data_IF_141893572518
#
_entry.id   IF_141893572518
#
_cell.length_a   1.000
_cell.length_b   1.000
_cell.length_c   1.000
_cell.angle_alpha   90.00
_cell.angle_beta   90.00
_cell.angle_gamma   90.00
#
_symmetry.space_group_name_H-M   'P 1'
#
loop_
_entity.id
_entity.type
_entity.pdbx_description
1 polymer ?
#
# COMPACT_ATOMS: atom_id res chain seq x y z
N UNK A 1 -20.10 -36.42 -10.87
CA UNK A 1 -20.13 -35.01 -11.23
C UNK A 1 -20.15 -34.40 -9.30
N UNK A 2 -19.53 -33.93 -9.48
CA UNK A 2 -19.96 -33.27 -7.89
C UNK A 2 -20.87 -31.80 -7.99
N UNK A 3 -21.65 -31.82 -7.45
CA UNK A 3 -22.38 -30.45 -6.25
C UNK A 3 -23.26 -30.14 -5.40
N UNK A 4 -22.99 -29.98 -4.34
CA UNK A 4 -23.63 -29.05 -3.68
C UNK A 4 -24.42 -29.65 -2.52
N UNK A 5 -23.66 -28.04 -1.21
CA UNK A 5 -23.81 -27.26 -0.04
C UNK A 5 -24.45 -28.19 1.24
N UNK A 6 -24.48 -27.88 2.73
CA UNK A 6 -23.96 -26.72 3.01
C UNK A 6 -22.83 -26.70 4.67
N UNK A 7 -22.30 -26.10 4.52
CA UNK A 7 -22.66 -24.75 6.13
C UNK A 7 -23.08 -25.43 7.62
N UNK A 8 -22.44 -24.26 8.27
CA UNK A 8 -22.69 -24.38 9.68
C UNK A 8 -22.12 -25.80 10.64
N UNK A 9 -21.41 -25.08 11.85
CA UNK A 9 -21.30 -23.93 12.82
C UNK A 9 -20.57 -23.89 14.41
N UNK A 10 -20.12 -22.68 14.66
CA UNK A 10 -19.24 -22.77 15.87
C UNK A 10 -20.26 -22.90 17.39
N UNK A 11 -19.58 -24.33 17.84
CA UNK A 11 -19.30 -23.42 19.25
C UNK A 11 -18.03 -24.01 20.34
N UNK A 12 -17.80 -23.14 21.09
CA UNK A 12 -16.27 -23.73 21.81
C UNK A 12 -17.25 -24.21 23.37
N UNK A 13 -16.22 -24.95 23.95
CA UNK A 13 -16.62 -25.60 25.20
C UNK A 13 -15.56 -25.58 25.77
N UNK A 14 -15.23 -24.24 27.11
CA UNK A 14 -14.17 -24.30 27.88
C UNK A 14 -14.74 -25.44 29.18
N UNK A 15 -13.72 -26.14 30.02
CA UNK A 15 -14.02 -26.80 30.87
C UNK A 15 -12.92 -26.19 32.02
N UNK A 16 -12.86 -26.06 33.19
CA UNK A 16 -11.65 -26.32 34.28
C UNK A 16 -12.63 -26.20 35.48
N UNK A 17 -11.83 -27.03 36.54
CA UNK A 17 -11.47 -27.06 37.58
C UNK A 17 -12.40 -28.76 38.22
N UNK A 18 -11.97 -29.22 38.88
CA UNK A 18 -11.03 -29.31 40.32
C UNK A 18 -11.11 -30.57 40.84
N UNK A 19 -9.65 -30.57 41.82
CA UNK A 19 -9.44 -32.15 42.45
C UNK A 19 -10.42 -32.22 43.23
N UNK A 20 -9.43 -33.61 43.68
CA UNK A 20 -9.48 -34.31 44.60
C UNK A 20 -8.88 -35.35 45.43
N UNK A 21 -8.44 -35.28 46.62
CA UNK A 21 -6.89 -35.81 46.75
C UNK A 21 -7.17 -37.65 47.46
N UNK A 22 -6.39 -38.28 47.48
CA UNK A 22 -6.34 -39.78 47.66
C UNK A 22 -6.94 -40.12 49.45
N UNK A 23 -7.05 -41.46 49.93
CA UNK A 23 -6.37 -42.21 50.57
C UNK A 23 -5.81 -43.61 50.16
N UNK A 24 -4.63 -44.08 51.08
CA UNK A 24 -4.37 -45.25 50.57
C UNK A 24 -4.46 -46.76 50.91
N UNK A 25 -3.97 -48.24 50.83
CA UNK A 25 -3.30 -49.03 51.63
C UNK A 25 -3.27 -49.85 50.47
N UNK A 26 -2.49 -51.28 50.29
CA UNK A 26 -0.76 -51.85 50.99
C UNK A 26 -0.46 -52.72 50.31
N UNK A 27 1.04 -52.50 50.07
CA UNK A 27 2.16 -52.96 50.76
C UNK A 27 1.72 -54.64 50.16
N UNK A 28 3.14 -54.92 49.58
CA UNK A 28 4.32 -55.81 50.11
C UNK A 28 5.12 -55.66 49.26
N UNK A 29 6.51 -56.57 50.50
CA UNK A 29 7.99 -56.32 50.48
C UNK A 29 8.95 -56.32 49.40
N UNK A 30 10.30 -56.62 49.47
CA UNK A 30 11.13 -55.55 50.19
C UNK A 30 12.47 -55.90 49.02
N UNK A 31 13.33 -55.23 48.20
CA UNK A 31 15.03 -55.31 49.07
C UNK A 31 15.31 -54.20 48.57
N UNK A 32 15.92 -53.66 49.48
CA UNK A 32 16.63 -51.73 50.24
C UNK A 32 17.74 -52.64 49.53
N UNK A 33 18.50 -51.85 49.05
CA UNK A 33 20.35 -51.16 49.09
C UNK A 33 20.09 -49.78 49.60
N UNK A 34 20.27 -49.75 50.22
CA UNK A 34 20.87 -48.25 50.63
C UNK A 34 22.46 -47.68 50.69
N UNK A 35 22.63 -46.35 50.08
CA UNK A 35 23.54 -45.21 50.16
C UNK A 35 23.74 -44.54 48.85
N UNK A 36 23.82 -43.04 48.58
CA UNK A 36 24.01 -42.13 49.97
C UNK A 36 23.30 -40.87 49.00
N UNK A 37 22.53 -40.14 49.41
CA UNK A 37 22.36 -38.91 49.23
C UNK A 37 23.73 -37.80 48.71
N UNK A 38 23.92 -38.20 47.85
CA UNK A 38 25.08 -37.08 46.84
C UNK A 38 24.06 -35.59 46.65
N UNK A 39 24.09 -34.29 46.30
CA UNK A 39 23.30 -32.98 45.63
C UNK A 39 23.56 -33.90 44.57
N UNK A 40 22.99 -34.10 43.68
CA UNK A 40 23.41 -34.21 41.87
C UNK A 40 22.67 -32.50 41.64
N UNK A 41 23.68 -31.78 41.29
CA UNK A 41 23.41 -30.77 40.43
C UNK A 41 23.08 -31.17 39.09
N UNK A 42 22.19 -29.62 39.00
CA UNK A 42 21.90 -29.69 37.10
C UNK A 42 22.46 -30.54 36.06
N UNK A 43 21.11 -31.90 35.60
CA UNK A 43 21.14 -32.63 34.96
C UNK A 43 22.50 -32.07 33.30
N UNK A 44 23.59 -33.01 33.71
CA UNK A 44 24.64 -32.83 32.55
C UNK A 44 24.09 -33.72 31.34
N UNK A 45 24.02 -32.41 30.44
CA UNK A 45 23.40 -32.21 29.58
C UNK A 45 24.60 -33.09 28.23
N UNK A 46 24.35 -34.51 27.96
CA UNK A 46 25.54 -35.03 27.25
C UNK A 46 26.54 -34.51 26.53
N UNK A 47 27.58 -34.68 26.20
CA UNK A 47 28.07 -34.16 24.67
C UNK A 47 29.00 -35.44 24.59
N UNK A 48 29.11 -35.04 23.35
CA UNK A 48 29.37 -36.28 22.53
C UNK A 48 30.76 -35.12 21.07
N UNK A 49 32.08 -35.95 21.46
CA UNK A 49 32.84 -35.48 20.15
C UNK A 49 32.94 -36.81 19.17
N UNK A 50 32.77 -36.16 17.95
CA UNK A 50 33.15 -37.48 16.68
C UNK A 50 34.02 -36.40 15.60
N UNK A 51 34.68 -37.20 15.43
CA UNK A 51 35.92 -36.36 14.84
C UNK A 51 36.96 -34.83 15.43
N UNK A 52 36.59 -34.11 14.22
CA UNK A 52 36.72 -32.65 14.42
C UNK A 52 35.23 -31.70 15.25
N UNK A 53 34.13 -32.55 15.64
CA UNK A 53 32.80 -31.59 15.66
C UNK A 53 32.63 -32.05 17.62
N UNK A 54 32.21 -31.18 18.33
CA UNK A 54 31.60 -32.02 19.60
C UNK A 54 30.08 -31.65 19.68
N UNK A 55 29.08 -32.55 19.92
CA UNK A 55 27.67 -32.43 19.64
C UNK A 55 27.23 -32.14 21.26
N UNK A 56 25.96 -31.84 21.45
CA UNK A 56 25.54 -31.49 22.44
C UNK A 56 23.91 -32.24 22.24
N UNK A 57 23.23 -32.96 23.16
CA UNK A 57 22.03 -33.51 23.00
C UNK A 57 20.66 -32.64 24.05
N UNK A 58 19.88 -32.31 22.72
CA UNK A 58 18.79 -31.30 22.82
C UNK A 58 18.18 -31.75 23.75
N UNK A 59 17.03 -31.30 24.46
CA UNK A 59 15.80 -32.37 24.76
C UNK A 59 14.59 -32.42 23.76
N UNK A 60 14.58 -32.17 22.50
CA UNK A 60 14.16 -32.48 21.83
C UNK A 60 14.34 -34.11 21.31
N UNK A 61 15.48 -34.44 21.53
CA UNK A 61 16.01 -35.34 21.18
C UNK A 61 17.20 -34.94 19.81
N UNK A 62 17.41 -34.08 19.38
CA UNK A 62 18.15 -33.78 18.63
C UNK A 62 19.66 -33.05 18.69
N UNK A 63 20.78 -32.81 17.73
CA UNK A 63 21.81 -32.44 18.36
C UNK A 63 22.36 -31.00 17.74
N UNK A 64 23.04 -30.27 19.03
CA UNK A 64 23.67 -29.02 18.32
C UNK A 64 25.04 -29.09 18.57
N UNK A 65 25.19 -28.48 17.24
CA UNK A 65 27.35 -28.39 17.94
C UNK A 65 27.92 -27.35 18.56
N UNK A 66 27.91 -28.11 19.33
CA UNK A 66 28.79 -27.35 21.09
C UNK A 66 30.13 -26.57 20.52
N UNK A 67 30.89 -27.33 19.60
CA UNK A 67 32.22 -26.70 19.52
C UNK A 67 33.41 -27.38 18.02
N UNK A 68 33.79 -27.44 17.16
CA UNK A 68 34.55 -27.64 15.94
C UNK A 68 36.04 -27.19 16.46
N UNK A 69 37.03 -28.27 16.27
CA UNK A 69 38.31 -27.76 16.80
C UNK A 69 39.36 -28.56 15.38
N UNK A 70 38.88 -28.40 14.46
CA UNK A 70 39.44 -29.01 13.33
C UNK A 70 40.01 -27.53 12.51
N UNK A 71 40.62 -27.40 11.12
CA UNK A 71 41.72 -26.56 11.15
C UNK A 71 41.15 -26.35 9.30
N UNK A 72 39.98 -27.40 8.66
CA UNK A 72 39.80 -27.44 7.26
C UNK A 72 39.59 -25.83 6.75
N UNK A 73 39.85 -26.11 5.29
CA UNK A 73 39.17 -24.00 4.97
C UNK A 73 37.82 -24.45 4.50
N UNK A 74 37.54 -25.44 4.33
CA UNK A 74 36.25 -25.57 4.04
C UNK A 74 34.96 -26.68 5.16
N UNK A 75 34.18 -25.98 5.51
CA UNK A 75 33.89 -27.22 6.71
C UNK A 75 32.72 -27.56 6.58
N UNK A 76 31.76 -29.29 5.94
CA UNK A 76 30.87 -29.48 5.71
C UNK A 76 29.86 -30.11 7.46
N UNK A 77 29.01 -28.99 7.82
CA UNK A 77 28.33 -29.68 9.25
C UNK A 77 27.14 -31.15 8.80
N UNK A 78 28.00 -31.76 9.42
CA UNK A 78 26.90 -33.28 8.88
C UNK A 78 25.22 -32.72 9.93
N UNK A 79 24.82 -33.44 8.29
CA UNK A 79 22.97 -33.17 8.69
C UNK A 79 22.97 -34.15 9.82
N UNK A 80 23.32 -35.70 9.91
CA UNK A 80 23.02 -36.38 10.93
C UNK A 80 23.96 -37.33 11.54
N UNK A 81 24.02 -37.52 12.51
CA UNK A 81 25.35 -38.10 13.62
C UNK A 81 24.71 -39.39 13.87
N UNK A 82 24.86 -40.63 13.87
CA UNK A 82 24.28 -41.71 14.32
C UNK A 82 22.45 -42.27 14.06
N UNK A 83 22.24 -41.30 13.37
CA UNK A 83 20.71 -41.12 13.08
C UNK A 83 20.37 -40.03 13.58
N UNK A 84 20.84 -39.36 14.66
CA UNK A 84 19.69 -38.21 15.19
C UNK A 84 20.49 -36.91 14.42
N UNK A 85 19.16 -35.96 14.09
CA UNK A 85 19.66 -34.83 13.01
C UNK A 85 20.54 -34.00 13.96
N UNK A 86 20.81 -33.14 13.05
CA UNK A 86 21.92 -31.66 13.79
C UNK A 86 20.71 -30.74 13.62
N UNK A 87 20.36 -29.94 14.36
CA UNK A 87 19.13 -28.64 14.40
C UNK A 87 20.14 -28.01 14.91
N UNK A 88 21.40 -27.56 15.28
CA UNK A 88 21.45 -25.89 15.81
C UNK A 88 22.99 -26.11 15.58
N UNK A 89 23.86 -25.13 15.28
CA UNK A 89 24.73 -24.71 15.53
C UNK A 89 24.90 -23.49 17.39
N UNK A 90 25.48 -24.13 18.04
CA UNK A 90 25.58 -23.45 19.51
C UNK A 90 26.46 -22.36 19.49
N UNK A 91 26.31 -21.96 20.80
CA UNK A 91 27.33 -20.47 20.83
C UNK A 91 28.71 -21.03 20.79
N UNK A 92 29.17 -19.99 20.10
CA UNK A 92 30.50 -19.96 20.37
C UNK A 92 31.27 -21.24 19.39
N UNK A 93 30.67 -22.01 18.66
CA UNK A 93 31.00 -23.68 17.93
C UNK A 93 32.29 -23.10 17.00
N UNK A 94 32.25 -22.17 16.54
CA UNK A 94 33.07 -21.85 15.17
C UNK A 94 33.90 -20.46 15.73
N UNK A 95 34.07 -19.84 17.08
CA UNK A 95 34.62 -18.57 16.89
C UNK A 95 36.12 -18.84 16.87
N UNK A 96 36.51 -17.54 17.00
CA UNK A 96 37.84 -17.54 15.97
C UNK A 96 38.41 -18.42 15.60
N UNK A 97 37.77 -18.99 14.27
CA UNK A 97 37.99 -19.80 13.38
C UNK A 97 38.76 -19.24 12.65
N UNK A 98 39.88 -18.73 12.14
CA UNK A 98 40.69 -18.06 11.41
C UNK A 98 41.03 -19.37 9.98
N UNK A 99 41.03 -20.21 9.79
CA UNK A 99 41.49 -21.18 9.09
C UNK A 99 40.35 -21.53 8.32
N UNK A 100 39.10 -21.06 8.72
CA UNK A 100 37.58 -21.39 8.03
C UNK A 100 37.14 -20.65 6.56
N UNK A 101 37.25 -20.90 5.52
CA UNK A 101 36.77 -19.55 4.59
C UNK A 101 35.23 -19.94 3.83
N UNK A 102 35.09 -21.19 4.19
CA UNK A 102 33.38 -21.67 4.14
C UNK A 102 32.95 -22.38 4.66
N UNK A 103 31.95 -22.35 5.44
CA UNK A 103 30.59 -23.25 6.05
C UNK A 103 29.68 -23.68 5.17
N UNK A 104 29.49 -25.00 5.07
CA UNK A 104 28.12 -25.50 4.78
C UNK A 104 27.76 -26.29 5.55
N UNK A 105 25.94 -25.38 5.68
CA UNK A 105 25.07 -25.88 6.63
C UNK A 105 23.91 -26.27 6.64
N UNK A 106 23.74 -27.30 7.01
CA UNK A 106 22.47 -28.27 6.03
C UNK A 106 21.02 -28.06 6.51
N UNK A 107 20.22 -28.41 5.75
CA UNK A 107 18.92 -27.48 5.95
C UNK A 107 18.14 -28.66 6.78
N UNK A 108 18.48 -29.11 8.10
CA UNK A 108 18.05 -29.19 9.46
C UNK A 108 18.23 -28.46 10.09
N UNK A 109 18.96 -27.45 10.28
CA UNK A 109 19.25 -26.56 10.95
C UNK A 109 18.45 -25.09 11.02
N UNK A 110 18.40 -25.22 12.60
CA UNK A 110 16.81 -24.38 12.50
C UNK A 110 17.36 -23.13 13.76
N UNK A 111 18.69 -23.24 13.94
CA UNK A 111 19.09 -21.82 14.64
C UNK A 111 20.81 -21.93 14.97
N UNK A 112 21.22 -20.09 14.85
CA UNK A 112 22.75 -20.33 15.13
C UNK A 112 22.73 -19.83 16.27
N UNK A 113 23.78 -19.81 17.33
CA UNK A 113 24.11 -19.54 18.33
C UNK A 113 24.61 -18.36 18.58
N UNK A 114 24.97 -17.75 19.22
CA UNK A 114 25.77 -16.53 19.61
C UNK A 114 27.19 -16.52 19.65
N UNK A 115 27.48 -15.68 18.91
CA UNK A 115 29.08 -15.74 18.81
C UNK A 115 29.62 -16.83 18.03
N UNK A 116 28.55 -17.85 17.54
CA UNK A 116 28.76 -19.09 16.77
C UNK A 116 30.43 -19.26 15.60
N UNK A 117 29.77 -18.00 15.02
CA UNK A 117 31.35 -18.16 13.62
C UNK A 117 32.10 -16.76 14.23
N UNK A 118 31.42 -15.95 15.30
CA UNK A 118 32.61 -14.61 15.97
C UNK A 118 34.07 -15.03 15.69
N UNK A 119 34.55 -13.55 15.10
CA UNK A 119 36.01 -13.35 14.76
C UNK A 119 36.54 -14.65 13.58
N UNK A 120 35.77 -15.32 13.02
CA UNK A 120 36.59 -15.91 11.80
C UNK A 120 36.87 -15.56 10.16
N UNK A 121 37.98 -13.93 10.40
CA UNK A 121 38.01 -13.24 9.55
C UNK A 121 38.35 -13.42 8.26
N UNK A 122 38.71 -14.75 7.78
CA UNK A 122 38.45 -15.70 6.78
C UNK A 122 37.49 -16.16 6.41
N UNK A 123 36.43 -16.32 6.88
CA UNK A 123 35.21 -16.71 6.57
C UNK A 123 34.44 -15.81 5.45
N UNK A 124 34.48 -16.43 3.87
CA UNK A 124 33.68 -15.58 2.89
C UNK A 124 32.30 -16.11 2.29
N UNK A 125 32.08 -17.45 2.47
CA UNK A 125 30.96 -17.99 2.04
C UNK A 125 30.38 -18.54 3.33
N UNK A 126 29.36 -18.51 3.61
CA UNK A 126 28.40 -18.93 4.60
C UNK A 126 26.92 -19.28 4.01
N UNK A 127 26.21 -20.53 3.64
CA UNK A 127 24.86 -20.44 3.62
C UNK A 127 23.88 -21.28 4.44
N UNK A 128 23.18 -20.43 4.33
CA UNK A 128 22.61 -20.25 5.80
C UNK A 128 20.93 -20.57 5.45
N UNK A 129 20.47 -22.28 5.41
CA UNK A 129 19.73 -22.78 4.72
C UNK A 129 18.59 -22.38 5.12
N UNK A 130 17.50 -22.66 4.48
CA UNK A 130 15.74 -22.74 4.66
C UNK A 130 15.57 -22.96 5.74
N UNK A 131 14.86 -22.86 7.16
CA UNK A 131 14.67 -23.85 8.22
C UNK A 131 15.57 -22.93 9.22
N UNK A 132 16.60 -21.81 9.40
CA UNK A 132 17.02 -21.24 10.12
C UNK A 132 15.79 -20.20 10.37
N UNK A 133 15.02 -20.18 11.80
CA UNK A 133 14.50 -19.15 12.26
C UNK A 133 15.09 -18.07 13.02
N UNK A 134 15.82 -18.57 13.61
CA UNK A 134 17.18 -17.45 15.00
C UNK A 134 18.56 -17.51 14.99
N UNK A 135 18.72 -16.40 14.40
CA UNK A 135 20.55 -15.81 14.67
C UNK A 135 20.99 -15.16 15.84
N UNK A 136 21.63 -15.64 16.77
CA UNK A 136 21.95 -15.35 17.85
C UNK A 136 23.03 -14.14 17.86
N UNK A 137 23.34 -13.60 19.31
CA UNK A 137 24.02 -12.46 19.07
C UNK A 137 25.70 -12.53 18.93
N UNK A 138 25.68 -11.42 17.71
CA UNK A 138 27.62 -11.61 17.52
C UNK A 138 28.10 -12.82 16.53
N UNK A 139 26.92 -13.57 16.17
CA UNK A 139 27.40 -15.36 15.63
C UNK A 139 28.03 -14.84 14.45
N UNK A 140 28.16 -13.35 13.54
CA UNK A 140 29.09 -13.17 12.67
C UNK A 140 30.13 -12.15 13.09
N UNK A 141 30.32 -11.63 14.12
CA UNK A 141 30.92 -10.87 14.19
C UNK A 141 32.28 -10.64 13.95
N UNK A 142 33.08 -9.76 13.28
CA UNK A 142 34.33 -9.62 12.93
C UNK A 142 34.61 -10.27 11.89
N UNK A 143 33.26 -11.17 11.10
CA UNK A 143 33.91 -11.87 9.84
C UNK A 143 34.10 -10.82 8.29
N UNK A 144 35.57 -10.23 8.61
CA UNK A 144 35.73 -9.00 8.00
C UNK A 144 35.90 -9.51 6.50
N UNK A 145 35.99 -11.31 5.83
CA UNK A 145 36.15 -11.23 4.38
C UNK A 145 34.75 -12.07 4.22
N UNK A 146 33.58 -11.49 4.89
CA UNK A 146 31.73 -12.52 4.67
C UNK A 146 31.40 -11.23 3.75
N UNK A 147 32.01 -10.88 2.73
CA UNK A 147 30.94 -10.15 1.79
C UNK A 147 29.61 -10.39 1.33
N UNK A 148 28.93 -11.17 1.47
CA UNK A 148 27.19 -11.10 1.21
C UNK A 148 27.21 -12.64 1.73
N UNK A 149 25.67 -12.54 2.64
CA UNK A 149 25.08 -13.12 2.96
C UNK A 149 23.96 -13.51 3.05
N UNK A 150 23.02 -15.14 2.12
CA UNK A 150 21.80 -15.15 2.02
C UNK A 150 21.23 -15.24 3.16
N UNK A 151 19.84 -14.15 3.74
CA UNK A 151 19.12 -15.14 4.62
C UNK A 151 17.78 -15.34 4.10
N UNK A 152 17.71 -16.73 4.58
CA UNK A 152 16.41 -17.35 4.27
C UNK A 152 15.55 -16.66 4.58
N UNK A 153 14.27 -17.35 4.61
CA UNK A 153 12.62 -16.26 4.20
C UNK A 153 12.10 -17.34 5.64
N UNK A 154 12.74 -18.25 5.91
CA UNK A 154 11.94 -18.26 7.78
C UNK A 154 12.65 -17.45 8.52
N UNK A 155 13.64 -16.53 8.27
CA UNK A 155 14.51 -16.11 9.62
C UNK A 155 13.36 -15.28 10.04
N UNK A 156 12.90 -15.49 11.43
CA UNK A 156 12.20 -14.38 12.23
C UNK A 156 12.68 -13.61 12.63
N UNK A 157 14.01 -13.48 13.63
CA UNK A 157 15.16 -13.22 14.38
C UNK A 157 16.36 -12.84 14.07
N UNK A 158 17.16 -11.97 14.62
CA UNK A 158 18.10 -11.70 14.72
C UNK A 158 18.77 -11.14 16.29
N UNK A 159 19.78 -11.66 16.29
CA UNK A 159 20.12 -11.08 17.86
C UNK A 159 20.76 -9.83 17.74
N UNK A 160 21.64 -9.32 18.93
CA UNK A 160 22.88 -7.91 19.06
C UNK A 160 23.70 -8.16 18.09
N UNK A 161 24.15 -7.02 16.76
CA UNK A 161 25.29 -7.12 16.55
C UNK A 161 25.72 -8.48 15.93
N UNK A 162 25.00 -9.28 15.07
CA UNK A 162 25.18 -10.32 14.65
C UNK A 162 26.50 -10.13 13.42
N UNK A 163 25.96 -9.19 12.40
CA UNK A 163 27.12 -8.30 11.36
C UNK A 163 28.05 -7.40 11.55
N UNK A 164 28.25 -7.19 13.20
CA UNK A 164 28.99 -6.16 13.09
C UNK A 164 30.11 -6.48 13.27
N UNK A 165 31.32 -5.26 12.46
CA UNK A 165 32.57 -5.17 11.88
C UNK A 165 32.64 -6.40 11.02
N UNK A 166 31.70 -7.09 10.04
CA UNK A 166 31.65 -7.50 9.16
C UNK A 166 32.16 -7.10 7.94
N UNK A 167 32.40 -7.50 6.70
CA UNK A 167 32.96 -7.50 5.18
C UNK A 167 31.35 -7.12 4.36
N UNK A 168 30.66 -7.24 4.76
CA UNK A 168 29.20 -7.30 4.12
C UNK A 168 29.13 -5.97 3.48
N UNK A 169 29.33 -6.03 1.64
CA UNK A 169 28.68 -4.89 0.98
C UNK A 169 27.29 -4.67 0.76
N UNK A 170 26.60 -5.54 0.50
CA UNK A 170 25.09 -6.16 0.20
C UNK A 170 24.26 -6.69 1.05
N UNK A 171 23.40 -6.24 2.22
CA UNK A 171 22.18 -6.91 2.73
C UNK A 171 20.46 -6.54 2.13
N UNK A 172 20.14 -7.99 2.22
CA UNK A 172 18.71 -7.77 2.19
C UNK A 172 18.33 -8.68 3.33
N UNK A 173 17.35 -7.98 4.11
CA UNK A 173 16.66 -8.28 4.91
C UNK A 173 15.19 -9.29 4.91
N UNK A 174 15.17 -10.31 5.06
CA UNK A 174 13.84 -11.48 4.61
C UNK A 174 12.64 -10.75 4.96
N UNK A 175 11.47 -10.99 3.81
CA UNK A 175 10.09 -10.39 4.18
C UNK A 175 9.75 -10.82 5.57
N UNK A 176 10.02 -11.60 6.60
CA UNK A 176 9.14 -12.35 7.29
C UNK A 176 9.91 -12.38 8.51
N UNK A 177 11.00 -11.03 8.73
CA UNK A 177 12.01 -10.95 9.67
C UNK A 177 11.11 -9.93 10.43
N UNK A 178 11.18 -10.53 11.94
CA UNK A 178 10.31 -9.34 12.70
C UNK A 178 10.80 -8.18 13.13
N UNK A 179 12.24 -8.88 13.91
CA UNK A 179 13.06 -7.64 14.88
C UNK A 179 14.25 -8.59 14.22
N UNK A 180 15.31 -7.49 14.44
CA UNK A 180 17.02 -7.18 14.64
C UNK A 180 17.59 -6.64 16.04
N UNK A 181 18.68 -6.85 16.50
CA UNK A 181 19.11 -6.13 17.64
C UNK A 181 19.67 -5.13 17.57
N UNK A 182 20.48 -4.64 18.71
CA UNK A 182 21.49 -2.97 18.41
C UNK A 182 22.38 -3.77 18.14
N UNK A 183 22.86 -2.52 16.94
CA UNK A 183 24.37 -2.77 16.91
C UNK A 183 24.51 -3.69 15.92
N UNK A 184 23.37 -4.69 14.82
CA UNK A 184 23.67 -5.51 14.17
C UNK A 184 24.53 -5.37 13.13
N UNK A 185 24.44 -4.00 11.97
CA UNK A 185 25.61 -3.65 11.31
C UNK A 185 26.71 -2.60 11.76
N UNK A 186 26.96 -2.42 12.92
CA UNK A 186 27.81 -1.71 13.45
C UNK A 186 28.88 -1.94 12.82
N UNK A 187 30.00 -0.71 12.49
CA UNK A 187 31.04 -0.90 11.60
C UNK A 187 31.06 -1.55 10.46
N UNK A 188 30.09 -2.13 10.04
CA UNK A 188 30.68 -2.34 8.45
C UNK A 188 30.71 -1.59 7.82
N UNK A 189 31.84 -1.20 7.26
CA UNK A 189 32.61 -0.13 6.78
C UNK A 189 32.34 -0.40 5.12
N UNK A 190 32.17 -1.40 4.81
CA UNK A 190 32.14 -1.98 3.34
C UNK A 190 30.65 -2.58 3.03
N UNK A 191 29.46 -1.75 3.68
CA UNK A 191 28.07 -1.97 3.50
C UNK A 191 28.10 -0.27 2.47
N UNK A 192 27.53 -1.04 1.27
CA UNK A 192 26.85 -0.21 0.06
C UNK A 192 25.42 0.01 0.35
N UNK A 193 24.84 -0.93 0.38
CA UNK A 193 23.13 -1.36 0.27
C UNK A 193 22.25 -1.94 1.40
N UNK A 194 21.18 -1.49 1.82
CA UNK A 194 20.41 -2.28 2.83
C UNK A 194 18.99 -1.58 2.34
N UNK A 195 18.51 -3.11 2.46
CA UNK A 195 16.92 -3.00 2.20
C UNK A 195 16.39 -3.72 3.45
N UNK A 196 15.09 -2.99 4.12
CA UNK A 196 14.61 -3.23 5.62
C UNK A 196 13.45 -3.55 4.90
N UNK A 197 12.42 -4.44 5.34
CA UNK A 197 11.21 -4.96 4.93
C UNK A 197 9.92 -4.48 5.50
N UNK A 198 8.90 -4.43 5.20
CA UNK A 198 7.73 -4.50 5.75
C UNK A 198 7.59 -4.65 7.07
N UNK A 199 8.39 -5.66 7.67
CA UNK A 199 7.86 -6.51 8.27
C UNK A 199 8.14 -6.08 9.50
N UNK A 200 9.51 -5.11 9.45
CA UNK A 200 10.49 -5.25 10.68
C UNK A 200 9.19 -3.68 11.17
N UNK A 201 9.58 -3.13 12.16
CA UNK A 201 8.30 -2.38 13.10
C UNK A 201 9.43 -0.90 13.41
N UNK A 202 11.16 -2.18 13.87
CA UNK A 202 12.10 -1.05 14.95
C UNK A 202 13.40 -0.98 13.54
N UNK A 203 14.10 -0.13 13.50
CA UNK A 203 15.69 0.28 13.18
C UNK A 203 16.01 0.54 14.67
N UNK A 204 17.03 -0.57 15.29
CA UNK A 204 17.38 -0.43 16.88
C UNK A 204 18.22 0.61 16.75
N UNK A 205 18.88 0.90 18.49
CA UNK A 205 19.92 1.56 18.28
C UNK A 205 21.45 1.52 18.17
N UNK A 206 21.89 2.39 17.29
CA UNK A 206 23.20 1.83 16.44
C UNK A 206 22.95 0.48 15.15
N UNK A 207 22.19 0.81 14.52
CA UNK A 207 21.75 -0.72 13.87
C UNK A 207 22.97 -0.77 12.73
N UNK A 208 23.18 0.78 12.02
CA UNK A 208 23.68 0.63 10.93
C UNK A 208 25.22 2.10 11.63
N UNK A 209 25.26 2.02 12.64
CA UNK A 209 26.33 2.98 13.00
C UNK A 209 27.85 2.43 12.02
N UNK A 210 27.92 3.77 11.89
CA UNK A 210 29.66 4.01 11.05
C UNK A 210 29.46 2.65 9.87
N UNK A 211 28.12 2.99 9.33
CA UNK A 211 28.12 2.22 7.84
C UNK A 211 28.68 3.25 6.76
N UNK A 212 30.07 3.62 7.04
CA UNK A 212 30.49 5.05 6.11
C UNK A 212 30.22 4.88 4.65
N UNK A 213 30.44 3.71 3.54
CA UNK A 213 29.44 3.70 3.04
C UNK A 213 28.21 3.37 2.01
N UNK A 214 27.37 3.21 3.27
CA UNK A 214 26.19 2.78 2.71
C UNK A 214 25.10 4.36 2.40
N UNK A 215 24.91 3.92 0.91
CA UNK A 215 24.31 5.18 -0.12
C UNK A 215 22.89 4.83 -0.56
N UNK A 216 22.71 3.54 -0.44
CA UNK A 216 21.49 2.64 -0.85
C UNK A 216 20.65 2.00 -0.32
N UNK A 217 19.59 3.00 0.41
CA UNK A 217 19.18 2.33 2.03
C UNK A 217 17.34 2.19 1.54
N UNK A 218 17.00 1.73 1.94
CA UNK A 218 15.71 1.05 1.26
C UNK A 218 14.95 1.25 2.84
N UNK A 219 13.91 1.33 3.15
CA UNK A 219 12.80 1.54 4.33
C UNK A 219 11.50 1.64 3.77
N UNK A 220 11.07 0.08 3.79
CA UNK A 220 9.67 -0.14 3.43
C UNK A 220 9.03 0.25 4.48
N UNK A 221 7.62 0.50 4.23
CA UNK A 221 6.37 1.09 4.85
C UNK A 221 5.85 -0.15 5.40
N UNK A 222 6.42 -0.21 7.19
CA UNK A 222 6.14 -1.02 7.93
C UNK A 222 6.70 -0.25 9.45
N UNK A 223 8.19 0.46 9.21
CA UNK A 223 8.63 0.88 9.82
C UNK A 223 8.24 1.89 10.65
N UNK A 224 8.35 1.83 11.91
CA UNK A 224 7.29 2.68 13.04
C UNK A 224 8.45 3.61 13.30
N UNK A 225 9.66 3.32 14.28
CA UNK A 225 10.68 3.67 14.93
C UNK A 225 11.77 3.71 14.61
N UNK A 226 13.02 4.63 14.39
CA UNK A 226 14.03 4.36 14.15
C UNK A 226 14.85 4.82 15.16
N UNK A 227 15.05 4.24 15.80
CA UNK A 227 16.49 4.93 16.96
C UNK A 227 17.95 5.06 17.41
N UNK A 228 18.05 5.83 18.18
CA UNK A 228 18.83 6.57 18.78
C UNK A 228 20.47 6.02 18.05
N UNK A 229 21.16 6.72 16.99
CA UNK A 229 21.94 6.73 16.27
C UNK A 229 22.05 5.58 15.39
N UNK A 230 20.82 5.01 15.03
CA UNK A 230 20.86 4.36 14.14
C UNK A 230 21.17 3.94 12.66
N UNK A 231 21.49 5.32 12.15
CA UNK A 231 22.51 5.59 11.14
C UNK A 231 23.80 6.28 11.34
N UNK A 232 23.95 6.73 12.19
CA UNK A 232 25.13 7.76 13.04
C UNK A 232 26.39 7.13 12.21
N UNK A 233 27.26 7.81 11.51
CA UNK A 233 28.60 8.15 10.80
C UNK A 233 28.27 7.50 9.71
N UNK A 234 27.39 7.15 9.01
CA UNK A 234 26.56 6.89 7.84
C UNK A 234 27.36 8.13 6.57
N UNK A 235 28.52 8.23 6.71
CA UNK A 235 28.88 10.05 5.77
C UNK A 235 28.61 9.55 4.55
N UNK A 236 28.35 8.37 3.80
CA UNK A 236 28.12 8.34 2.37
C UNK A 236 26.33 8.35 2.27
N UNK A 237 25.69 8.56 2.89
CA UNK A 237 24.20 8.37 2.95
C UNK A 237 23.50 9.85 3.32
N UNK A 238 23.91 10.73 1.57
CA UNK A 238 23.15 11.69 1.22
C UNK A 238 21.93 12.25 1.60
N UNK A 239 20.92 11.20 1.12
CA UNK A 239 19.76 11.32 1.13
C UNK A 239 18.87 9.83 1.58
N UNK A 240 17.81 9.85 2.43
CA UNK A 240 16.86 9.26 3.01
C UNK A 240 15.24 9.05 2.76
N UNK A 241 15.04 8.33 1.91
CA UNK A 241 13.23 8.04 1.93
C UNK A 241 12.99 7.74 2.99
N UNK A 242 12.13 8.42 4.09
CA UNK A 242 11.00 8.40 5.24
C UNK A 242 9.60 7.59 4.59
N UNK A 243 9.43 6.47 4.83
CA UNK A 243 8.00 6.43 4.55
C UNK A 243 6.76 6.49 5.60
N UNK A 244 5.60 6.83 4.78
CA UNK A 244 4.84 7.21 6.36
C UNK A 244 4.18 6.56 7.34
N UNK A 245 4.95 5.08 7.22
CA UNK A 245 4.77 4.48 8.77
C UNK A 245 5.78 4.50 9.67
N UNK A 246 6.64 5.70 9.38
CA UNK A 246 7.28 6.22 10.47
C UNK A 246 6.65 7.42 11.33
N UNK A 247 6.87 7.42 12.52
CA UNK A 247 6.00 7.50 13.66
C UNK A 247 7.67 8.45 14.54
N UNK A 248 8.94 8.11 14.82
CA UNK A 248 9.35 8.43 15.37
C UNK A 248 10.76 8.03 15.25
N UNK A 249 11.48 9.03 15.39
CA UNK A 249 13.49 9.29 14.90
C UNK A 249 14.08 9.90 16.03
N UNK A 250 14.83 8.83 16.60
CA UNK A 250 15.68 9.59 17.84
C UNK A 250 16.65 9.93 17.27
N UNK A 251 17.18 10.93 18.23
CA UNK A 251 18.28 11.98 18.04
C UNK A 251 19.75 11.21 17.82
N UNK A 252 20.01 11.74 16.65
CA UNK A 252 21.71 11.39 16.03
C UNK A 252 21.00 9.90 14.70
N UNK A 253 20.26 10.08 14.40
CA UNK A 253 19.95 8.96 13.76
C UNK A 253 20.54 9.21 12.74
N UNK A 254 20.63 10.29 11.90
CA UNK A 254 20.86 10.65 10.11
C UNK A 254 22.44 12.04 10.56
N UNK A 255 23.39 11.83 9.51
CA UNK A 255 24.52 12.67 9.58
C UNK A 255 24.28 13.81 8.52
N UNK A 256 22.54 14.70 8.76
CA UNK A 256 22.43 15.55 8.09
C UNK A 256 21.89 15.49 6.88
N UNK A 257 22.02 13.93 5.96
CA UNK A 257 21.05 13.60 5.01
C UNK A 257 20.19 14.25 4.90
N UNK A 258 19.28 14.17 3.21
CA UNK A 258 18.48 15.11 2.76
C UNK A 258 17.28 14.16 3.21
N UNK A 259 15.77 14.39 3.65
CA UNK A 259 14.80 13.49 3.91
C UNK A 259 13.95 13.94 2.67
N UNK A 260 13.60 12.27 1.97
CA UNK A 260 12.41 12.60 1.16
C UNK A 260 11.15 11.68 1.97
N UNK A 261 9.94 12.64 1.63
CA UNK A 261 9.01 12.21 2.31
C UNK A 261 7.77 12.67 1.36
N UNK A 262 6.22 12.37 1.78
CA UNK A 262 5.27 13.05 1.86
C UNK A 262 4.92 14.49 2.07
N UNK A 263 4.08 15.39 2.17
CA UNK A 263 3.88 16.18 3.07
C UNK A 263 2.66 15.76 3.44
N UNK A 264 2.98 16.58 4.96
CA UNK A 264 2.32 15.96 6.21
C UNK A 264 2.79 15.04 6.87
N UNK A 265 3.67 14.20 6.32
CA UNK A 265 4.08 12.93 6.98
C UNK A 265 5.05 13.49 8.52
N UNK A 266 5.37 12.36 9.34
CA UNK A 266 6.57 12.79 10.49
C UNK A 266 7.31 13.32 9.64
N UNK A 267 7.84 12.55 8.78
CA UNK A 267 9.30 12.59 7.65
C UNK A 267 10.01 14.09 7.77
N UNK A 268 8.63 14.85 7.25
CA UNK A 268 8.49 16.71 7.08
C UNK A 268 8.79 17.06 7.94
N UNK A 269 7.78 16.91 9.00
CA UNK A 269 8.20 18.11 10.74
C UNK A 269 9.36 17.42 11.12
N UNK A 270 10.45 16.15 11.06
CA UNK A 270 11.31 15.70 11.45
C UNK A 270 12.45 16.52 10.81
N UNK A 271 12.38 16.34 9.58
CA UNK A 271 13.22 17.20 8.48
C UNK A 271 13.61 18.82 9.24
N UNK A 272 12.30 19.21 9.32
CA UNK A 272 11.68 20.72 9.23
C UNK A 272 12.60 20.78 11.09
N UNK A 273 12.30 20.13 11.63
CA UNK A 273 12.07 20.58 13.54
C UNK A 273 13.80 20.16 13.94
N UNK A 274 14.47 19.37 12.70
CA UNK A 274 16.10 19.55 13.05
C UNK A 274 17.17 20.27 11.84
N UNK A 275 16.38 21.27 11.00
CA UNK A 275 17.06 21.78 9.87
C UNK A 275 17.89 20.79 8.79
N UNK A 276 17.04 19.66 8.75
CA UNK A 276 17.48 18.62 7.30
C UNK A 276 17.37 19.54 6.12
N UNK A 277 18.11 18.79 5.01
CA UNK A 277 17.89 18.87 3.76
C UNK A 277 16.07 18.11 3.59
N UNK A 278 15.20 18.92 2.87
CA UNK A 278 14.07 18.10 2.64
C UNK A 278 13.30 18.04 1.39
N UNK A 279 12.91 17.00 0.60
CA UNK A 279 12.44 17.11 -0.61
C UNK A 279 10.82 16.18 -0.40
N UNK A 280 9.61 17.27 -1.11
CA UNK A 280 8.38 16.62 -0.68
C UNK A 280 7.97 16.16 -1.80
N UNK A 281 7.46 14.70 -2.22
CA UNK A 281 7.36 14.10 -3.49
C UNK A 281 6.04 14.37 -4.18
N UNK A 282 5.14 14.97 -3.00
CA UNK A 282 3.90 14.82 -3.31
C UNK A 282 3.57 16.92 -3.03
N UNK A 283 4.24 17.45 -2.84
CA UNK A 283 4.32 19.22 -2.53
C UNK A 283 3.37 19.38 -4.05
N UNK A 284 3.45 18.78 -5.34
CA UNK A 284 2.90 19.10 -6.16
C UNK A 284 1.54 18.44 -6.32
N UNK A 285 0.76 17.94 -5.45
CA UNK A 285 -0.04 17.02 -5.56
C UNK A 285 -1.50 18.10 -4.70
N UNK A 286 -0.82 19.46 -4.37
CA UNK A 286 -1.90 20.39 -3.74
C UNK A 286 -2.26 21.49 -5.17
N UNK A 287 -1.59 21.08 -6.31
CA UNK A 287 -1.55 21.65 -7.42
C UNK A 287 -2.85 20.74 -8.49
N UNK A 288 -4.26 22.03 -7.97
CA UNK A 288 -5.55 21.72 -8.06
C UNK A 288 -5.84 22.57 -9.75
N UNK A 289 -6.62 21.72 -10.76
CA UNK A 289 -6.88 22.39 -12.00
C UNK A 289 -7.76 23.62 -11.66
N UNK A 290 -7.43 25.09 -12.19
CA UNK A 290 -8.77 26.09 -11.85
C UNK A 290 -9.82 24.85 -12.99
N UNK A 291 -10.59 24.83 -12.96
CA UNK A 291 -11.88 24.67 -13.52
C UNK A 291 -12.83 25.61 -14.09
N UNK A 292 -12.97 25.85 -14.94
CA UNK A 292 -14.13 26.39 -15.70
C UNK A 292 -14.99 25.92 -16.77
N UNK A 293 -16.22 26.48 -16.82
CA UNK A 293 -17.32 25.86 -17.55
C UNK A 293 -18.27 26.49 -18.51
N UNK A 294 -18.87 26.03 -19.39
CA UNK A 294 -20.11 26.58 -20.42
C UNK A 294 -20.84 25.66 -20.48
N UNK A 295 -22.09 26.29 -20.41
CA UNK A 295 -23.31 25.27 -20.31
C UNK A 295 -24.02 25.50 -21.84
N UNK A 296 -24.28 24.44 -21.87
CA UNK A 296 -24.80 23.99 -23.57
C UNK A 296 -26.46 23.22 -23.10
N UNK A 297 -26.68 22.69 -24.59
CA UNK A 297 -28.45 22.09 -24.22
C UNK A 297 -28.20 21.04 -23.74
N UNK A 298 -28.32 21.09 -22.50
CA UNK A 298 -28.59 19.60 -21.82
C UNK A 298 -27.14 18.88 -21.35
N UNK A 299 -26.27 19.63 -21.72
CA UNK A 299 -25.13 19.57 -21.20
C UNK A 299 -24.30 20.31 -20.43
N UNK A 300 -22.93 20.39 -20.04
CA UNK A 300 -21.91 21.24 -19.33
C UNK A 300 -20.42 20.47 -19.87
N UNK A 301 -20.08 21.54 -20.65
CA UNK A 301 -18.98 21.40 -20.98
C UNK A 301 -17.36 22.43 -20.04
N UNK A 302 -17.18 21.31 -19.21
CA UNK A 302 -15.34 21.85 -18.81
C UNK A 302 -14.69 21.63 -19.63
N UNK A 303 -13.87 23.03 -18.53
CA UNK A 303 -12.36 23.18 -19.35
C UNK A 303 -11.63 23.71 -18.07
N UNK A 304 -10.21 22.77 -18.13
CA UNK A 304 -9.21 23.19 -17.31
C UNK A 304 -8.02 23.57 -17.67
N UNK A 305 -7.20 24.37 -17.18
CA UNK A 305 -5.77 24.34 -17.38
C UNK A 305 -5.05 23.30 -17.03
N UNK A 306 -4.10 23.11 -18.14
CA UNK A 306 -2.58 21.99 -18.19
C UNK A 306 -2.39 22.21 -16.15
N UNK A 307 -2.03 21.01 -15.57
CA UNK A 307 -1.51 21.14 -14.81
C UNK A 307 0.42 20.48 -15.15
N UNK A 308 1.48 21.09 -14.48
CA UNK A 308 2.26 20.66 -14.66
C UNK A 308 2.48 19.54 -13.89
N UNK A 309 3.61 18.51 -14.69
CA UNK A 309 3.50 17.13 -14.43
C UNK A 309 2.22 16.24 -14.64
N UNK A 310 1.38 16.88 -14.81
CA UNK A 310 0.29 15.72 -14.73
C UNK A 310 0.39 15.07 -16.25
N UNK A 311 0.22 13.77 -16.05
CA UNK A 311 0.32 12.61 -17.71
C UNK A 311 -1.22 12.66 -18.03
N UNK A 312 -2.46 12.45 -17.19
CA UNK A 312 -3.71 12.55 -17.17
C UNK A 312 -4.76 13.64 -16.31
N UNK A 313 -5.77 13.21 -16.63
CA UNK A 313 -6.62 13.73 -15.84
C UNK A 313 -8.20 12.79 -15.44
N UNK A 314 -8.37 13.19 -14.51
CA UNK A 314 -9.83 12.19 -14.05
C UNK A 314 -10.53 13.22 -13.77
N UNK A 315 -12.48 13.03 -14.54
CA UNK A 315 -13.76 13.81 -14.22
C UNK A 315 -14.20 13.31 -13.32
N UNK A 316 -14.65 13.99 -12.18
CA UNK A 316 -15.17 12.93 -11.59
C UNK A 316 -16.45 13.80 -10.90
N UNK A 317 -17.55 13.22 -10.42
CA UNK A 317 -18.79 13.65 -10.00
C UNK A 317 -19.08 13.25 -8.87
N UNK A 318 -19.86 13.86 -7.57
CA UNK A 318 -20.39 13.56 -6.59
C UNK A 318 -21.57 12.73 -6.45
N UNK A 319 -21.54 11.96 -5.72
CA UNK A 319 -23.11 11.19 -6.14
C UNK A 319 -22.87 9.82 -4.93
N UNK A 320 -24.11 9.43 -4.53
CA UNK A 320 -24.13 9.04 -3.30
C UNK A 320 -23.52 8.45 -2.11
N UNK A 321 -22.71 10.15 -1.71
CA UNK A 321 -22.02 10.14 -0.13
C UNK A 321 -20.16 10.12 -1.25
N UNK A 322 -20.21 9.59 -2.28
CA UNK A 322 -18.69 9.48 -2.66
C UNK A 322 -18.42 10.32 -4.14
N UNK A 323 -16.78 10.20 -4.66
CA UNK A 323 -16.57 11.07 -5.39
C UNK A 323 -16.76 9.64 -6.77
N UNK A 324 -16.97 9.80 -7.50
CA UNK A 324 -17.11 8.80 -8.89
C UNK A 324 -16.66 9.36 -9.83
N UNK A 325 -15.74 8.40 -10.83
CA UNK A 325 -14.55 8.80 -12.09
C UNK A 325 -16.07 8.64 -12.88
N UNK A 326 -16.18 9.92 -13.86
CA UNK A 326 -17.05 9.71 -14.57
C UNK A 326 -15.96 9.71 -16.12
N UNK A 327 -14.77 10.30 -16.45
CA UNK A 327 -14.19 10.07 -17.19
C UNK A 327 -12.59 10.27 -17.25
N UNK A 328 -11.61 9.63 -17.86
CA UNK A 328 -10.29 9.94 -17.99
C UNK A 328 -9.74 9.87 -19.22
N UNK A 329 -8.87 11.12 -19.27
CA UNK A 329 -8.06 10.69 -20.55
C UNK A 329 -6.96 12.02 -20.43
N UNK A 330 -6.32 12.19 -21.35
CA UNK A 330 -5.21 13.59 -21.54
C UNK A 330 -5.42 14.86 -21.79
N UNK A 331 -7.09 14.76 -22.36
CA UNK A 331 -7.04 16.11 -22.71
C UNK A 331 -7.54 17.30 -21.58
N UNK A 332 -7.70 18.48 -21.87
CA UNK A 332 -8.46 19.37 -20.81
C UNK A 332 -9.36 19.89 -20.46
N UNK A 333 -10.53 18.99 -21.44
CA UNK A 333 -11.84 19.41 -21.92
C UNK A 333 -12.54 17.96 -21.62
N UNK A 334 -14.01 18.08 -21.18
CA UNK A 334 -14.61 16.82 -21.03
C UNK A 334 -16.45 17.69 -21.05
N UNK A 335 -17.29 17.09 -21.71
CA UNK A 335 -18.41 16.97 -22.30
C UNK A 335 -19.15 16.46 -21.06
N UNK A 336 -19.74 16.75 -20.38
CA UNK A 336 -20.99 16.07 -19.34
C UNK A 336 -22.40 15.77 -19.57
N UNK A 337 -22.73 14.39 -20.44
CA UNK A 337 -23.79 14.42 -20.75
C UNK A 337 -24.56 13.95 -19.83
N UNK A 338 -26.28 13.82 -20.43
CA UNK A 338 -26.96 12.92 -19.64
C UNK A 338 -27.70 13.47 -18.50
N UNK A 339 -27.49 14.80 -18.04
CA UNK A 339 -27.42 15.33 -16.90
C UNK A 339 -29.10 15.94 -16.48
N UNK A 340 -29.44 15.30 -15.39
CA UNK A 340 -30.94 16.04 -15.22
C UNK A 340 -31.17 17.41 -15.25
N UNK A 341 -32.18 18.39 -15.50
CA UNK A 341 -32.07 20.11 -15.62
C UNK A 341 -32.37 20.10 -14.38
N UNK A 342 -32.20 21.55 -14.01
CA UNK A 342 -31.91 22.38 -12.46
C UNK A 342 -31.82 21.71 -11.48
N UNK A 343 -30.77 20.80 -11.43
CA UNK A 343 -30.19 19.63 -10.89
C UNK A 343 -28.65 20.31 -10.33
N UNK A 344 -28.32 20.51 -9.50
CA UNK A 344 -26.80 20.78 -9.09
C UNK A 344 -26.12 19.61 -8.63
N UNK A 345 -24.98 19.77 -9.92
CA UNK A 345 -24.26 18.40 -10.04
C UNK A 345 -22.82 19.03 -9.45
N UNK A 346 -22.04 18.49 -8.50
CA UNK A 346 -20.71 18.86 -7.97
C UNK A 346 -20.01 17.99 -8.45
N UNK A 347 -19.05 18.34 -8.97
CA UNK A 347 -17.72 18.45 -10.01
C UNK A 347 -16.14 18.44 -9.92
N UNK A 348 -15.58 17.79 -9.78
CA UNK A 348 -14.15 18.07 -9.80
C UNK A 348 -13.28 16.98 -10.76
N UNK A 349 -12.00 17.88 -10.94
CA UNK A 349 -11.30 17.05 -11.61
C UNK A 349 -9.73 17.00 -10.69
N UNK A 350 -9.12 15.53 -11.36
CA UNK A 350 -7.85 14.87 -10.42
C UNK A 350 -6.73 15.07 -11.09
N UNK A 351 -5.85 15.32 -11.55
CA UNK A 351 -4.75 15.34 -12.32
C UNK A 351 -3.86 14.15 -11.67
N UNK A 352 -3.24 13.13 -12.94
CA UNK A 352 -2.43 12.24 -12.47
C UNK A 352 -0.85 12.71 -12.63
N UNK A 353 0.03 12.87 -11.73
CA UNK A 353 0.90 13.53 -11.53
C UNK A 353 2.07 12.16 -10.80
N UNK A 354 3.39 11.98 -11.53
CA UNK A 354 4.43 10.77 -10.93
C UNK A 354 3.39 9.13 -10.77
N UNK A 355 2.70 9.06 -11.63
CA UNK A 355 1.67 7.87 -11.62
C UNK A 355 0.62 7.86 -10.71
N UNK A 356 0.28 8.59 -9.73
CA UNK A 356 -0.62 8.84 -8.78
C UNK A 356 -1.64 9.95 -9.15
N UNK A 357 -3.04 9.45 -8.74
CA UNK A 357 -3.67 10.55 -8.59
C UNK A 357 -4.03 11.48 -7.49
N UNK A 358 -4.06 12.84 -7.94
CA UNK A 358 -4.41 13.83 -6.73
C UNK A 358 -6.16 13.54 -6.70
N UNK A 359 -6.41 13.17 -5.54
CA UNK A 359 -8.00 13.48 -5.15
C UNK A 359 -8.30 14.26 -4.71
N UNK A 360 -7.56 15.28 -3.98
CA UNK A 360 -7.64 16.71 -3.54
C UNK A 360 -9.18 17.02 -4.02
N UNK A 361 -10.00 17.32 -3.26
CA UNK A 361 -11.53 18.05 -4.28
C UNK A 361 -12.00 19.28 -3.80
N UNK A 362 -10.63 19.87 -3.01
CA UNK A 362 -11.68 21.42 -2.51
C UNK A 362 -11.72 22.41 -3.66
N UNK A 363 -11.03 22.01 -4.70
CA UNK A 363 -11.27 22.74 -6.31
C UNK A 363 -12.61 22.54 -7.02
N UNK A 364 -13.87 21.60 -6.41
CA UNK A 364 -14.65 21.05 -6.89
C UNK A 364 -16.18 22.51 -7.09
N UNK A 365 -16.65 22.32 -8.08
CA UNK A 365 -16.89 23.13 -8.65
C UNK A 365 -18.36 22.85 -9.23
N UNK A 366 -19.16 23.66 -8.63
CA UNK A 366 -21.18 23.24 -8.56
C UNK A 366 -21.38 23.71 -9.47
N UNK A 367 -21.79 22.75 -11.01
CA UNK A 367 -22.80 22.91 -11.79
C UNK A 367 -24.07 22.76 -12.18
N UNK A 368 -24.67 23.70 -12.20
CA UNK A 368 -26.55 23.80 -12.27
C UNK A 368 -26.98 23.51 -13.58
N UNK A 369 -27.76 22.45 -14.35
CA UNK A 369 -28.20 22.38 -15.87
C UNK A 369 -29.22 23.52 -15.79
N UNK A 370 -28.73 24.52 -16.56
CA UNK A 370 -30.50 25.14 -16.88
C UNK A 370 -31.36 24.82 -18.12
N UNK A 371 -31.98 25.26 -18.44
CA UNK A 371 -33.04 24.99 -19.21
C UNK A 371 -33.01 26.79 -20.48
N UNK A 372 -32.23 26.20 -21.56
CA UNK A 372 -33.45 27.41 -22.30
C UNK A 372 -34.44 26.16 -24.14
N UNK A 373 -35.46 27.28 -23.66
CA UNK A 373 -36.40 27.10 -24.20
C UNK A 373 -35.91 26.55 -26.09
N UNK A 374 -36.18 25.74 -26.88
CA UNK A 374 -35.88 25.20 -28.26
C UNK A 374 -36.34 26.01 -29.02
N UNK A 375 -34.93 26.25 -29.51
CA UNK A 375 -34.75 27.59 -30.48
C UNK A 375 -35.21 27.35 -31.91
N UNK A 376 -36.03 28.08 -32.54
CA UNK A 376 -36.78 27.81 -33.47
C UNK A 376 -35.82 28.01 -34.83
N UNK A 377 -35.69 26.71 -35.70
CA UNK A 377 -34.73 26.55 -36.40
C UNK A 377 -35.43 26.74 -38.05
N UNK A 378 -36.96 26.54 -38.31
CA UNK A 378 -37.42 27.24 -39.69
C UNK A 378 -38.85 27.41 -38.98
N UNK A 379 -39.55 27.99 -39.87
CA UNK A 379 -41.02 28.17 -39.96
C UNK A 379 -41.87 28.21 -41.51
N UNK A 380 -42.40 27.29 -41.87
CA UNK A 380 -42.95 27.84 -43.51
C UNK A 380 -44.39 27.30 -42.86
N UNK A 381 -45.38 28.26 -44.64
CA UNK A 381 -46.52 27.76 -44.58
C UNK A 381 -47.07 27.22 -45.77
N UNK A 382 -47.84 26.37 -45.96
CA UNK A 382 -47.78 26.03 -47.15
C UNK A 382 -49.63 26.23 -47.29
N UNK A 383 -49.65 27.59 -48.50
CA UNK A 383 -50.94 28.11 -49.14
C UNK A 383 -52.15 27.14 -49.31
N UNK A 384 -51.54 26.04 -49.69
CA UNK A 384 -52.26 25.11 -50.23
C UNK A 384 -53.17 24.22 -49.68
N UNK A 385 -52.57 24.23 -48.67
CA UNK A 385 -53.23 23.17 -47.16
C UNK A 385 -53.98 23.85 -46.17
N UNK A 386 -53.24 25.69 -46.09
CA UNK A 386 -53.22 25.72 -45.19
C UNK A 386 -53.04 25.62 -43.73
N UNK A 387 -51.80 24.96 -43.80
CA UNK A 387 -50.88 24.48 -42.81
C UNK A 387 -49.58 25.15 -42.69
N UNK A 388 -49.14 25.49 -41.17
CA UNK A 388 -47.84 25.51 -41.03
C UNK A 388 -46.75 24.38 -40.72
N UNK A 389 -45.44 24.11 -40.83
CA UNK A 389 -44.92 23.34 -40.22
C UNK A 389 -43.50 24.06 -39.55
N UNK A 390 -43.06 23.84 -38.64
CA UNK A 390 -42.02 24.59 -37.43
C UNK A 390 -40.80 23.59 -37.29
N UNK A 391 -39.72 23.91 -37.10
CA UNK A 391 -38.91 22.86 -36.52
C UNK A 391 -37.84 24.01 -35.84
N UNK A 392 -37.37 22.98 -34.41
CA UNK A 392 -36.52 23.46 -33.75
C UNK A 392 -35.08 22.65 -33.42
N UNK A 393 -34.12 23.36 -33.18
CA UNK A 393 -32.57 22.43 -32.22
C UNK A 393 -33.35 21.60 -31.28
N UNK A 394 -32.77 20.20 -31.71
CA UNK A 394 -33.30 18.90 -30.80
C UNK A 394 -32.72 19.62 -29.73
N UNK A 395 -32.87 18.80 -28.32
CA UNK A 395 -32.81 18.92 -26.91
C UNK A 395 -32.41 17.53 -26.57
N UNK A 396 -30.91 17.57 -26.21
CA UNK A 396 -30.49 16.07 -25.98
C UNK A 396 -31.22 15.74 -24.37
N UNK A 397 -31.37 14.54 -24.36
CA UNK A 397 -32.57 13.95 -23.57
C UNK A 397 -34.05 14.24 -23.71
N UNK A 398 -34.21 14.91 -24.42
CA UNK A 398 -35.78 14.92 -24.49
C UNK A 398 -36.87 14.02 -24.38
N UNK A 399 -37.70 14.07 -23.72
CA UNK A 399 -38.73 12.85 -23.33
C UNK A 399 -40.04 13.21 -24.68
N UNK A 400 -40.29 15.05 -24.73
CA UNK A 400 -41.54 14.55 -25.51
C UNK A 400 -41.23 16.54 -25.64
N UNK A 401 -41.99 17.08 -26.92
CA UNK A 401 -42.00 18.47 -26.67
C UNK A 401 -43.87 18.77 -26.97
N UNK A 402 -44.31 20.03 -26.88
CA UNK A 402 -45.50 20.79 -26.66
C UNK A 402 -45.57 21.88 -27.57
N UNK A 403 -46.52 21.62 -28.02
CA UNK A 403 -46.31 22.93 -28.83
C UNK A 403 -47.35 23.75 -28.47
N UNK A 404 -46.96 24.91 -27.91
CA UNK A 404 -48.07 25.73 -26.93
C UNK A 404 -48.63 27.41 -28.04
N UNK A 405 -49.71 27.32 -27.49
CA UNK A 405 -50.12 28.43 -28.18
C UNK A 405 -51.00 29.18 -27.58
N UNK A 406 -50.57 30.72 -27.57
CA UNK A 406 -51.32 31.77 -26.34
C UNK A 406 -52.51 32.39 -26.94
N UNK A 407 -53.29 31.71 -26.19
CA UNK A 407 -54.28 32.78 -26.37
C UNK A 407 -55.25 33.46 -24.87
N UNK A 408 -55.89 34.87 -24.89
CA UNK A 408 -56.54 34.95 -23.87
C UNK A 408 -55.85 35.36 -22.49
N UNK A 409 -54.53 35.70 -22.84
CA UNK A 409 -53.79 35.95 -21.75
C UNK A 409 -53.15 34.71 -20.60
N UNK A 410 -53.34 32.95 -21.92
CA UNK A 410 -52.68 31.77 -21.11
C UNK A 410 -52.24 31.09 -21.97
N UNK A 411 -51.38 30.47 -21.78
CA UNK A 411 -50.84 29.16 -22.70
C UNK A 411 -51.31 28.19 -22.72
N UNK A 412 -51.55 27.54 -23.68
CA UNK A 412 -52.91 26.04 -23.84
C UNK A 412 -51.67 25.18 -24.73
N UNK A 413 -51.48 23.67 -25.08
CA UNK A 413 -51.22 23.00 -25.38
C UNK A 413 -51.84 22.56 -26.50
N UNK A 414 -51.39 22.78 -27.95
CA UNK A 414 -51.91 22.34 -29.17
C UNK A 414 -51.23 20.75 -29.78
N UNK A 415 -50.61 20.66 -29.04
CA UNK A 415 -50.43 19.18 -29.34
C UNK A 415 -48.65 18.81 -28.88
N UNK A 416 -48.61 17.60 -28.49
CA UNK A 416 -47.35 16.76 -27.75
C UNK A 416 -46.31 16.08 -29.19
N UNK A 417 -45.02 16.34 -29.15
CA UNK A 417 -44.33 15.92 -29.87
C UNK A 417 -43.06 14.63 -29.41
N UNK A 418 -42.94 13.95 -29.91
CA UNK A 418 -42.00 12.90 -29.17
C UNK A 418 -40.34 13.54 -29.31
N UNK A 419 -39.96 13.33 -28.02
CA UNK A 419 -38.48 13.61 -28.10
C UNK A 419 -37.62 13.48 -28.89
N UNK A 420 -37.66 12.13 -29.73
CA UNK A 420 -36.84 11.63 -31.06
C UNK A 420 -37.42 12.71 -32.20
N UNK A 421 -38.35 13.71 -32.13
CA UNK A 421 -38.67 14.56 -33.10
C UNK A 421 -38.06 15.52 -33.05
N UNK A 422 -37.79 16.37 -33.91
CA UNK A 422 -37.60 18.30 -33.63
C UNK A 422 -38.57 19.02 -34.69
N UNK A 423 -39.81 18.59 -35.46
CA UNK A 423 -40.80 18.85 -36.07
C UNK A 423 -42.05 19.09 -35.98
N UNK A 424 -42.95 19.85 -36.02
CA UNK A 424 -44.21 19.52 -35.97
C UNK A 424 -45.52 19.99 -37.22
N UNK A 425 -45.99 19.68 -37.69
CA UNK A 425 -46.73 19.94 -38.90
C UNK A 425 -48.45 19.93 -38.67
N UNK A 426 -49.36 21.78 -38.47
CA UNK A 426 -50.32 21.75 -38.23
C UNK A 426 -51.14 21.13 -38.43
N UNK A 427 -52.77 20.57 -38.01
CA UNK A 427 -53.74 20.34 -38.95
C UNK A 427 -54.13 21.60 -39.12
N UNK A 428 -55.32 21.75 -40.33
CA UNK A 428 -55.84 23.09 -41.34
C UNK A 428 -56.00 24.41 -40.14
N UNK A 429 -55.78 25.37 -39.97
CA UNK A 429 -55.80 26.47 -39.79
C UNK A 429 -56.55 27.03 -40.41
N UNK A 430 -57.32 28.05 -39.17
CA UNK A 430 -57.78 29.53 -40.25
C UNK A 430 -57.13 30.46 -40.21
N UNK A 431 -57.60 31.39 -41.03
CA UNK A 431 -56.93 32.96 -41.33
C UNK A 431 -56.18 33.75 -39.91
N UNK A 432 -55.55 34.19 -39.68
CA UNK A 432 -55.25 34.69 -38.59
C UNK A 432 -53.79 34.99 -38.14
N UNK A 433 -53.45 35.54 -36.87
CA UNK A 433 -51.93 35.64 -36.27
C UNK A 433 -52.15 34.70 -34.83
N UNK A 434 -51.26 33.82 -34.94
CA UNK A 434 -51.01 32.79 -34.02
C UNK A 434 -50.15 32.78 -32.93
N UNK A 435 -49.48 33.56 -32.03
CA UNK A 435 -48.76 33.28 -30.48
C UNK A 435 -48.35 31.96 -30.24
N UNK A 436 -47.00 31.22 -30.47
CA UNK A 436 -46.97 30.16 -30.26
C UNK A 436 -45.74 29.95 -29.54
N UNK A 437 -45.14 28.73 -29.09
CA UNK A 437 -43.65 28.23 -28.20
C UNK A 437 -43.41 27.31 -28.31
N UNK A 438 -43.08 26.68 -28.15
CA UNK A 438 -42.23 24.85 -27.72
C UNK A 438 -41.82 24.71 -26.94
N UNK A 439 -42.33 24.41 -25.77
CA UNK A 439 -41.33 23.56 -24.59
C UNK A 439 -41.37 22.02 -24.63
N UNK A 440 -39.94 21.83 -23.87
CA UNK A 440 -39.82 20.34 -23.78
C UNK A 440 -40.08 19.88 -22.28
N UNK A 441 -40.53 18.51 -22.08
CA UNK A 441 -40.38 17.50 -21.36
C UNK A 441 -38.76 16.93 -21.24
N UNK A 442 -38.65 16.79 -19.65
CA UNK A 442 -36.89 15.96 -20.17
C UNK A 442 -36.85 15.85 -18.67
N UNK A 443 -36.26 14.81 -18.00
CA UNK A 443 -36.02 14.55 -16.51
C UNK A 443 -37.74 13.89 -15.92
N UNK A 444 -38.83 13.83 -15.85
CA UNK A 444 -39.71 13.84 -15.95
C UNK A 444 -40.46 14.92 -15.60
N UNK A 445 -40.06 16.38 -16.02
CA UNK A 445 -41.23 17.96 -16.00
C UNK A 445 -40.55 18.32 -16.84
N UNK A 446 -41.74 19.16 -17.15
CA UNK A 446 -42.24 20.42 -18.35
C UNK A 446 -41.96 21.56 -18.02
N UNK A 447 -41.02 22.50 -18.74
CA UNK A 447 -39.91 23.26 -18.96
C UNK A 447 -40.87 24.44 -19.45
N UNK A 448 -41.63 25.18 -18.47
CA UNK A 448 -42.92 26.25 -19.02
C UNK A 448 -42.66 27.51 -19.05
N UNK A 449 -41.30 27.64 -17.69
CA UNK A 449 -41.61 28.86 -17.25
C UNK A 449 -40.46 30.05 -17.79
N UNK A 450 -39.94 29.72 -19.20
CA UNK A 450 -39.47 30.56 -20.31
C UNK A 450 -40.53 30.59 -21.62
N UNK A 451 -41.90 30.23 -21.41
CA UNK A 451 -42.61 30.40 -23.06
C UNK A 451 -42.58 31.73 -23.42
N UNK A 452 -42.79 32.69 -22.43
CA UNK A 452 -43.15 34.47 -23.23
C UNK A 452 -41.86 34.64 -23.49
N UNK A 453 -40.42 34.25 -23.22
CA UNK A 453 -39.17 34.37 -23.72
C UNK A 453 -38.90 33.89 -25.10
N UNK A 454 -39.78 32.93 -25.71
CA UNK A 454 -39.30 32.01 -26.83
C UNK A 454 -40.51 32.17 -27.48
N UNK A 455 -41.56 32.66 -27.51
CA UNK A 455 -42.70 33.00 -28.32
C UNK A 455 -41.86 33.60 -29.85
N UNK A 456 -42.91 32.89 -30.49
CA UNK A 456 -43.16 33.26 -32.41
C UNK A 456 -44.15 33.43 -32.97
N UNK A 457 -44.26 34.27 -34.07
CA UNK A 457 -45.46 34.17 -34.60
C UNK A 457 -45.59 33.83 -36.06
N UNK A 458 -46.70 32.90 -35.77
CA UNK A 458 -47.44 32.31 -37.09
C UNK A 458 -48.11 33.03 -37.62
N UNK A 459 -48.39 33.76 -38.70
CA UNK A 459 -49.22 34.25 -39.96
C UNK A 459 -49.52 33.55 -40.95
N UNK A 460 -51.17 33.02 -41.05
CA UNK A 460 -51.84 32.32 -41.64
C UNK A 460 -52.80 33.37 -42.74
N UNK A 461 -52.23 32.94 -44.03
CA UNK A 461 -53.03 33.84 -44.66
C UNK A 461 -54.44 33.11 -45.73
#
# INVERSE_FOLDING_TARGET
MKNKRLAAGLLALTLVFGGAVLPEKNADNVAVVSASADSAGFEDMRTERIGDFTFKYLEDGTLEIESYVGRDEVVEVPDTVKGIKVTGIGNNAFTSKKTITEVIIPDGVTFIGAGAFSNSENLKNVVIPEGVESIGNFAFENCASLQSVKLPASLLTMGDGVFSCSGIVIISLPRNLRSFGVGEFYECKDLIAAYIPESVELIPECAFLNCEKLNDLVICDGVKKIDVNAFAGCTSLEQVMLPDSVTEVLQGSFNNSTIYCNSGSYGESFAIDNGLGLYLYDADMDIQPEITYEMGDGCVKLKWDAVEGADKYAVVGYADGKWKTIAQGTGTSYVLKGLKYNTNYRVAVFPRINGEWNRNSTNNILVRTNYTTPKIRDLGYNKEQNRFRVSWKPVDNAEKYAVCMYNNGSWTVKAYVDGSKNTFTSPKCDAGEYTMAICVKAGGKWYKNQLDNAKFTVNIK
#
